data_IF_450611226807
#
_entry.id   IF_450611226807
#
_cell.length_a   1.000
_cell.length_b   1.000
_cell.length_c   1.000
_cell.angle_alpha   90.00
_cell.angle_beta   90.00
_cell.angle_gamma   90.00
#
_symmetry.space_group_name_H-M   'P 1'
#
loop_
_entity.id
_entity.type
_entity.pdbx_description
1 polymer ?
#
# COMPACT_ATOMS: atom_id res chain seq x y z
N UNK A 1 2.18 11.00 5.49
CA UNK A 1 1.30 10.32 5.37
C UNK A 1 1.80 8.67 4.65
N UNK A 2 0.87 7.55 5.32
CA UNK A 2 1.35 6.35 4.45
C UNK A 2 -0.08 5.49 3.95
N UNK A 3 -0.37 5.60 2.97
CA UNK A 3 -1.65 5.23 2.33
C UNK A 3 -1.89 4.11 2.59
N UNK A 4 -0.99 2.82 2.49
CA UNK A 4 -0.79 1.66 2.86
C UNK A 4 -1.36 0.90 4.05
N UNK A 5 -0.04 1.69 5.12
CA UNK A 5 -0.71 1.69 6.55
C UNK A 5 -2.06 1.99 6.76
N UNK A 6 -2.51 3.65 6.02
CA UNK A 6 -3.60 3.93 6.74
C UNK A 6 -4.74 2.60 6.36
N UNK A 7 -4.99 1.69 4.73
CA UNK A 7 -5.49 0.98 4.40
C UNK A 7 -5.90 -0.38 5.54
N UNK A 8 -3.89 -1.19 6.43
CA UNK A 8 -4.07 -2.20 6.89
C UNK A 8 -4.42 -1.42 7.99
N UNK A 9 -4.78 0.05 8.88
CA UNK A 9 -5.96 -0.09 9.72
C UNK A 9 -6.72 0.34 10.16
N UNK A 10 -7.52 0.37 9.09
CA UNK A 10 -8.77 0.23 8.23
C UNK A 10 -9.41 -1.56 8.17
N UNK A 11 -8.43 -2.38 7.36
CA UNK A 11 -8.86 -3.43 6.93
C UNK A 11 -8.08 -4.88 7.50
N UNK A 12 -7.04 -4.44 8.28
CA UNK A 12 -6.10 -5.45 9.07
C UNK A 12 -5.14 -6.37 8.32
N UNK A 13 -5.24 -6.30 6.94
CA UNK A 13 -4.09 -6.82 5.98
C UNK A 13 -4.04 -6.09 5.10
N UNK A 14 -2.46 -6.35 4.18
CA UNK A 14 -2.10 -5.29 3.48
C UNK A 14 -2.59 -5.21 2.11
N UNK A 15 -2.40 -4.35 1.58
CA UNK A 15 -2.90 -4.20 -0.08
C UNK A 15 -1.78 -3.80 -0.64
N UNK A 16 -1.45 -4.82 -1.90
CA UNK A 16 -0.27 -4.05 -2.94
C UNK A 16 -0.37 -2.69 -3.70
N UNK A 17 0.67 -1.98 -4.09
CA UNK A 17 0.80 -0.69 -4.34
C UNK A 17 -0.41 -0.91 -6.04
N UNK A 18 0.59 -2.19 -6.57
CA UNK A 18 -0.31 -2.45 -7.80
C UNK A 18 -1.86 -2.84 -7.83
N UNK A 19 -2.03 -3.64 -6.80
CA UNK A 19 -3.44 -4.12 -7.08
C UNK A 19 -4.18 -2.79 -6.49
N UNK A 20 -4.10 -1.65 -5.80
CA UNK A 20 -4.30 -0.86 -4.90
C UNK A 20 -4.56 -0.08 -6.43
N UNK A 21 -3.80 0.64 -7.26
CA UNK A 21 -3.73 1.33 -8.82
C UNK A 21 -5.11 0.43 -9.60
N UNK A 22 -4.58 -0.94 -9.63
CA UNK A 22 -5.05 -1.58 -10.63
C UNK A 22 -6.65 -1.30 -10.27
N UNK A 23 -7.12 -1.46 -9.29
CA UNK A 23 -8.47 -1.06 -8.65
C UNK A 23 -9.07 -0.14 -9.08
N UNK A 24 -8.03 0.40 -8.57
CA UNK A 24 -8.86 2.24 -9.39
C UNK A 24 -8.70 2.87 -10.67
N UNK A 25 -8.36 2.07 -11.69
CA UNK A 25 -8.62 1.88 -12.88
C UNK A 25 -6.94 2.60 -13.33
N UNK A 26 -6.02 2.57 -12.78
CA UNK A 26 -4.33 3.11 -12.76
C UNK A 26 -4.08 1.73 -13.62
N UNK A 27 -2.70 2.08 -14.51
CA UNK A 27 -2.19 1.03 -15.26
C UNK A 27 -1.73 0.18 -14.27
N UNK A 28 -1.40 0.18 -12.74
CA UNK A 28 -0.72 -0.61 -12.36
C UNK A 28 1.27 -0.36 -12.69
N UNK A 29 1.89 -1.27 -12.23
CA UNK A 29 2.99 -1.05 -12.18
C UNK A 29 3.15 -2.84 -13.65
N UNK A 30 4.53 -2.24 -13.95
CA UNK A 30 4.69 -3.40 -15.47
C UNK A 30 4.64 -4.34 -14.50
N UNK A 31 4.36 -6.13 -15.63
CA UNK A 31 4.59 -6.94 -15.14
C UNK A 31 6.15 -7.57 -15.12
N UNK A 32 6.31 -8.27 -14.12
CA UNK A 32 7.76 -9.06 -14.00
C UNK A 32 9.03 -8.29 -13.17
N UNK A 33 8.21 -6.58 -12.92
CA UNK A 33 9.45 -5.93 -11.77
C UNK A 33 9.06 -6.32 -10.69
N UNK A 34 9.30 -6.84 -9.90
CA UNK A 34 9.37 -6.92 -8.20
C UNK A 34 10.65 -6.25 -7.99
N UNK A 35 10.21 -5.27 -6.31
CA UNK A 35 10.90 -4.63 -5.77
C UNK A 35 12.17 -5.49 -4.92
N UNK A 36 11.82 -6.90 -4.63
CA UNK A 36 12.23 -7.55 -3.89
C UNK A 36 14.27 -7.86 -5.19
N UNK A 37 13.73 -7.47 -6.41
CA UNK A 37 15.17 -8.04 -7.30
C UNK A 37 16.43 -6.61 -7.60
N UNK A 38 15.47 -5.27 -6.62
CA UNK A 38 16.58 -4.01 -6.56
C UNK A 38 17.73 -4.23 -6.06
N UNK A 39 17.64 -4.57 -4.70
CA UNK A 39 19.10 -5.09 -4.09
C UNK A 39 19.87 -5.46 -4.82
N UNK A 40 19.69 -6.66 -5.75
CA UNK A 40 20.44 -7.56 -6.46
C UNK A 40 21.11 -6.19 -7.58
N UNK A 41 19.81 -5.50 -8.37
CA UNK A 41 20.20 -4.97 -9.36
C UNK A 41 21.23 -3.89 -9.67
N UNK A 42 21.17 -3.11 -8.05
CA UNK A 42 22.14 -2.11 -7.57
C UNK A 42 23.56 -2.84 -7.60
N UNK A 43 23.77 -3.84 -6.81
CA UNK A 43 24.88 -4.52 -6.68
C UNK A 43 25.65 -5.22 -8.18
N UNK A 44 24.43 -5.12 -9.08
CA UNK A 44 24.76 -5.40 -10.52
C UNK A 44 25.48 -4.56 -11.16
N UNK A 45 25.39 -3.21 -11.02
CA UNK A 45 25.50 -1.93 -11.16
C UNK A 45 24.37 -1.35 -11.97
N UNK A 46 23.53 -2.06 -11.92
CA UNK A 46 22.01 -1.76 -13.07
C UNK A 46 21.20 -0.65 -12.45
N UNK A 47 21.82 0.40 -11.95
CA UNK A 47 21.87 1.70 -11.39
C UNK A 47 20.54 2.70 -11.98
N UNK A 48 20.30 2.64 -13.67
CA UNK A 48 19.28 2.90 -13.80
C UNK A 48 17.95 2.36 -14.07
N UNK A 49 17.80 1.21 -14.14
CA UNK A 49 16.93 0.33 -13.85
C UNK A 49 15.98 0.10 -12.53
N UNK A 50 17.04 0.10 -11.58
CA UNK A 50 16.48 0.52 -9.83
C UNK A 50 15.69 2.12 -9.69
N UNK A 51 16.41 2.75 -10.40
CA UNK A 51 15.80 4.47 -10.44
C UNK A 51 14.90 4.88 -11.33
N UNK A 52 14.64 4.33 -12.36
CA UNK A 52 13.37 3.83 -13.40
C UNK A 52 12.19 3.45 -12.39
N UNK A 53 12.67 2.08 -11.80
CA UNK A 53 11.49 1.52 -10.78
C UNK A 53 11.29 2.40 -9.84
N UNK A 54 11.89 2.87 -9.47
CA UNK A 54 11.37 3.90 -7.94
C UNK A 54 11.17 4.89 -8.33
N UNK A 55 11.17 5.63 -9.52
CA UNK A 55 10.49 6.87 -10.45
C UNK A 55 8.63 6.30 -10.42
N UNK A 56 9.13 4.92 -10.92
CA UNK A 56 7.77 4.56 -11.54
C UNK A 56 6.57 4.67 -9.94
N UNK A 57 6.89 3.73 -9.10
CA UNK A 57 6.53 3.78 -7.32
C UNK A 57 6.11 4.98 -7.03
N UNK A 58 7.24 6.10 -6.73
CA UNK A 58 6.53 6.95 -6.40
C UNK A 58 5.99 7.77 -7.22
N UNK A 59 5.80 7.77 -8.47
CA UNK A 59 4.45 8.59 -9.48
C UNK A 59 3.36 7.73 -9.31
N UNK A 60 2.90 6.22 -9.17
CA UNK A 60 1.93 5.62 -8.75
C UNK A 60 1.09 5.95 -7.25
N UNK A 61 2.46 6.04 -6.67
CA UNK A 61 2.25 5.92 -5.50
C UNK A 61 0.99 7.55 -5.28
N UNK A 62 1.76 8.47 -5.72
CA UNK A 62 1.30 10.17 -5.66
C UNK A 62 0.13 10.00 -6.44
N UNK A 63 -0.23 9.35 -7.48
CA UNK A 63 -1.58 9.19 -8.82
C UNK A 63 -2.71 8.46 -7.90
N UNK A 64 -2.34 7.36 -7.28
CA UNK A 64 -3.25 6.74 -6.35
C UNK A 64 -3.74 7.41 -4.88
N UNK A 65 -2.46 7.96 -4.58
CA UNK A 65 -3.71 9.19 -3.48
C UNK A 65 -4.30 9.99 -3.79
N UNK A 66 -4.09 11.31 -5.08
CA UNK A 66 -4.67 11.90 -5.21
C UNK A 66 -6.14 11.55 -5.93
N UNK A 67 -5.93 10.06 -6.58
CA UNK A 67 -7.21 9.65 -7.46
C UNK A 67 -8.17 9.05 -5.76
N UNK A 68 -8.10 8.52 -4.87
CA UNK A 68 -8.30 8.15 -4.19
C UNK A 68 -9.10 9.52 -2.82
N UNK A 69 -8.38 10.78 -2.68
CA UNK A 69 -8.83 11.32 -2.26
C UNK A 69 -10.02 12.70 -3.32
N UNK A 70 -9.68 12.21 -4.75
CA UNK A 70 -10.66 12.75 -5.31
C UNK A 70 -12.11 11.75 -5.20
N UNK A 71 -12.08 10.70 -4.77
CA UNK A 71 -13.17 9.82 -5.15
C UNK A 71 -13.55 9.69 -3.38
N UNK A 72 -12.99 9.64 -2.74
CA UNK A 72 -13.57 9.33 -1.13
C UNK A 72 -13.28 8.18 -0.91
N UNK A 73 -12.96 7.12 -1.91
CA UNK A 73 -12.73 5.63 -1.84
C UNK A 73 -11.56 4.78 -2.55
N UNK A 74 -11.65 3.75 -1.92
CA UNK A 74 -10.42 2.63 -2.50
C UNK A 74 -10.52 2.02 -2.84
N UNK A 75 -10.85 1.31 -4.08
CA UNK A 75 -11.52 0.13 -4.96
C UNK A 75 -9.98 -0.61 -4.99
N UNK A 76 -10.23 -2.17 -5.26
CA UNK A 76 -9.55 -2.68 -5.20
C UNK A 76 -9.99 -4.32 -5.56
N UNK A 77 -9.78 -5.63 -6.27
CA UNK A 77 -10.01 -6.99 -6.26
C UNK A 77 -9.14 -7.93 -5.67
N UNK A 78 -9.66 -8.42 -4.90
CA UNK A 78 -9.30 -9.91 -4.03
C UNK A 78 -8.52 -10.45 -4.61
N UNK A 79 -7.79 -11.37 -4.01
CA UNK A 79 -7.21 -12.52 -4.48
C UNK A 79 -8.26 -13.62 -5.07
N UNK A 80 -9.49 -13.68 -4.85
CA UNK A 80 -10.89 -14.42 -5.32
C UNK A 80 -11.25 -14.05 -6.65
N UNK A 81 -10.77 -12.46 -6.87
CA UNK A 81 -11.72 -12.05 -7.91
C UNK A 81 -12.90 -10.71 -7.60
N UNK A 82 -13.56 -11.02 -6.31
CA UNK A 82 -14.27 -10.24 -6.00
C UNK A 82 -13.75 -8.60 -5.73
N UNK A 83 -14.57 -8.16 -6.19
CA UNK A 83 -14.49 -6.26 -6.21
C UNK A 83 -14.79 -6.36 -4.86
N UNK A 84 -13.77 -5.10 -4.32
CA UNK A 84 -13.80 -4.71 -2.64
C UNK A 84 -13.53 -3.13 -2.63
N UNK A 85 -14.36 -2.63 -1.79
CA UNK A 85 -14.17 -1.04 -1.82
C UNK A 85 -14.15 -0.58 0.06
N UNK A 86 -13.25 0.32 0.07
CA UNK A 86 -13.50 0.92 1.51
C UNK A 86 -13.14 2.57 1.24
N UNK A 87 -14.03 2.73 2.08
CA UNK A 87 -14.51 4.63 2.48
C UNK A 87 -13.11 5.32 2.95
N UNK A 88 -12.75 6.35 1.76
CA UNK A 88 -11.37 7.20 3.05
C UNK A 88 -11.76 8.40 1.93
N UNK A 89 -12.56 9.28 2.77
CA UNK A 89 -13.11 10.87 2.76
C UNK A 89 -11.47 11.33 2.89
N UNK A 90 -10.09 11.39 3.59
CA UNK A 90 -8.98 11.96 3.27
C UNK A 90 -8.07 10.89 3.60
N UNK A 91 -6.96 10.91 3.06
CA UNK A 91 -5.78 10.25 3.47
C UNK A 91 -5.29 11.20 5.62
N UNK A 92 -5.74 9.50 6.44
CA UNK A 92 -5.15 9.80 7.59
C UNK A 92 -3.65 9.85 7.73
N UNK A 93 -3.07 10.65 8.65
CA UNK A 93 -1.54 10.94 9.08
C UNK A 93 -1.42 9.58 9.69
N UNK A 94 0.03 8.73 10.09
CA UNK A 94 0.18 7.36 10.93
C UNK A 94 -0.17 7.85 11.89
N UNK A 95 -0.59 9.19 12.61
CA UNK A 95 -0.36 9.19 14.11
C UNK A 95 -2.11 9.15 14.08
N UNK A 96 -2.86 9.59 13.14
CA UNK A 96 -4.31 9.81 13.06
C UNK A 96 -5.07 7.70 13.00
N UNK A 97 -4.38 7.32 12.16
CA UNK A 97 -4.58 6.07 11.42
C UNK A 97 -4.61 5.19 12.70
N UNK A 98 -3.62 5.36 13.59
CA UNK A 98 -2.89 4.50 14.60
C UNK A 98 -4.29 4.37 15.72
N UNK A 99 -4.69 5.20 15.89
CA UNK A 99 -5.66 5.50 16.64
C UNK A 99 -7.30 5.07 16.36
N UNK A 100 -7.05 5.02 15.16
CA UNK A 100 -9.13 4.18 14.48
C UNK A 100 -9.12 3.01 15.33
N UNK A 101 -10.57 2.51 15.60
CA UNK A 101 -10.46 1.14 16.03
C UNK A 101 -9.65 -0.34 15.29
N UNK A 102 -9.36 -0.76 16.40
CA UNK A 102 -8.93 -2.28 15.44
C UNK A 102 -10.06 -3.22 14.56
N UNK A 103 -9.46 -3.50 13.08
CA UNK A 103 -10.60 -3.97 11.87
C UNK A 103 -10.66 -5.30 12.47
N UNK A 104 -11.84 -5.92 12.39
CA UNK A 104 -12.25 -7.30 12.53
C UNK A 104 -10.95 -7.95 11.59
N UNK A 105 -10.40 -9.20 12.34
CA UNK A 105 -9.33 -10.06 11.66
C UNK A 105 -9.20 -11.34 12.31
N UNK A 106 -10.87 -11.74 12.91
CA UNK A 106 -10.95 -13.04 13.44
C UNK A 106 -11.15 -14.09 12.34
N UNK A 107 -11.09 -13.89 11.45
CA UNK A 107 -11.34 -14.95 10.00
C UNK A 107 -9.64 -15.37 9.41
N UNK A 108 -8.63 -14.45 9.97
CA UNK A 108 -7.68 -14.92 9.48
C UNK A 108 -6.94 -15.79 10.41
N UNK A 109 -5.49 -16.36 10.01
CA UNK A 109 -5.18 -16.96 10.78
C UNK A 109 -4.10 -16.83 11.57
N UNK A 110 -3.76 -15.91 10.84
CA UNK A 110 -2.17 -14.84 11.74
C UNK A 110 -2.10 -13.57 11.09
N UNK A 111 -3.27 -12.74 11.48
CA UNK A 111 -2.99 -10.95 11.12
C UNK A 111 -1.80 -10.80 11.96
N UNK A 112 -1.07 -9.61 11.33
CA UNK A 112 -0.35 -8.75 11.45
C UNK A 112 -0.78 -7.37 12.54
N UNK A 113 0.05 -7.51 13.91
CA UNK A 113 -0.37 -6.24 14.33
C UNK A 113 0.10 -5.13 13.87
N UNK A 114 -0.80 -3.63 14.49
CA UNK A 114 -0.17 -2.89 14.25
C UNK A 114 1.95 -2.23 14.18
N UNK A 115 1.74 -3.20 15.64
CA UNK A 115 3.11 -2.89 15.63
C UNK A 115 4.17 -3.45 15.14
N UNK A 116 3.82 -4.13 13.82
CA UNK A 116 4.90 -4.82 13.31
C UNK A 116 5.20 -3.72 12.18
N UNK A 117 4.44 -2.40 11.96
CA UNK A 117 5.00 -1.23 11.04
C UNK A 117 5.33 0.10 12.57
N UNK A 118 5.16 0.15 13.39
CA UNK A 118 5.09 0.89 14.49
C UNK A 118 6.00 0.93 15.68
N UNK A 119 6.74 0.16 15.98
CA UNK A 119 7.07 -1.12 17.41
C UNK A 119 8.93 0.06 17.08
N UNK A 120 9.11 0.25 16.22
CA UNK A 120 10.33 0.94 16.05
C UNK A 120 10.65 2.67 16.42
N UNK A 121 9.08 3.21 16.68
CA UNK A 121 8.71 4.56 16.97
C UNK A 121 8.99 4.88 18.47
N UNK A 122 8.39 3.30 19.15
CA UNK A 122 8.44 3.38 19.98
C UNK A 122 9.68 2.97 21.02
N UNK A 123 11.05 2.85 20.46
CA UNK A 123 12.40 2.78 20.86
C UNK A 123 13.32 4.05 20.63
N UNK A 124 12.75 4.87 20.25
CA UNK A 124 13.24 6.25 19.83
C UNK A 124 13.06 7.38 21.42
#
# INVERSE_FOLDING_TARGET
>A
MDMMFHFFCLQGYVLGLDKAARGMGLPGKPDGLSGAQMPRFWSEGRYREVLDYLKQDVQLTLRLAQVVEQRGCLNWISQRGKACQVRIPRWLTVAEARRLPLPDTTWMTRPWPRSKFTAWLDRA
#
